data_IF_390177194573
#
_entry.id   IF_390177194573
#
_cell.length_a   1.000
_cell.length_b   1.000
_cell.length_c   1.000
_cell.angle_alpha   90.00
_cell.angle_beta   90.00
_cell.angle_gamma   90.00
#
_symmetry.space_group_name_H-M   'P 1'
#
loop_
_entity.id
_entity.type
_entity.pdbx_description
1 polymer ?
#
# COMPACT_ATOMS: atom_id res chain seq x y z
N UNK A 1 -8.52 16.25 9.53
CA UNK A 1 -8.00 15.31 8.16
C UNK A 1 -8.46 14.24 8.79
N UNK A 2 -9.25 13.26 7.98
CA UNK A 2 -9.52 12.01 8.06
C UNK A 2 -8.51 10.80 8.01
N UNK A 3 -7.36 11.23 7.37
CA UNK A 3 -6.42 9.87 6.73
C UNK A 3 -4.96 10.62 7.15
N UNK A 4 -3.94 10.10 7.01
CA UNK A 4 -2.20 10.33 7.38
C UNK A 4 -2.02 9.36 6.51
N UNK A 5 -1.27 9.30 5.71
CA UNK A 5 0.18 8.54 4.48
C UNK A 5 1.41 8.91 4.95
N UNK A 6 2.10 7.88 5.61
CA UNK A 6 3.28 7.75 6.02
C UNK A 6 3.71 7.29 4.91
N UNK A 7 5.13 7.26 4.30
CA UNK A 7 6.12 7.68 3.05
C UNK A 7 7.68 7.52 3.60
N UNK A 8 8.42 6.36 4.09
CA UNK A 8 9.19 6.10 4.70
C UNK A 8 10.73 6.62 3.74
N UNK A 9 10.32 6.38 2.36
CA UNK A 9 11.12 6.32 1.50
C UNK A 9 10.72 6.70 -0.13
N UNK A 10 10.29 7.78 -0.08
CA UNK A 10 9.67 8.67 -1.18
C UNK A 10 11.23 9.20 -2.71
N UNK A 11 10.07 9.23 -3.68
CA UNK A 11 11.54 9.27 -4.43
C UNK A 11 11.05 10.27 -5.88
N UNK A 12 12.04 10.96 -6.03
CA UNK A 12 11.79 11.43 -7.51
C UNK A 12 11.80 9.75 -8.74
N UNK A 13 11.01 9.89 -9.87
CA UNK A 13 10.55 8.85 -10.65
C UNK A 13 10.65 9.53 -11.71
N UNK A 14 12.01 9.26 -12.19
CA UNK A 14 12.87 9.71 -13.63
C UNK A 14 12.15 8.39 -14.81
N UNK A 15 11.33 8.94 -15.65
CA UNK A 15 10.39 8.03 -16.57
C UNK A 15 11.40 8.51 -17.25
N UNK A 16 12.14 7.72 -18.20
CA UNK A 16 12.62 7.72 -19.84
C UNK A 16 12.41 7.09 -20.55
N UNK A 17 12.39 7.39 -22.17
CA UNK A 17 11.52 6.27 -23.43
C UNK A 17 12.81 6.20 -24.27
N UNK A 18 13.35 5.38 -25.02
CA UNK A 18 14.61 5.39 -25.92
C UNK A 18 13.84 4.40 -27.09
N UNK A 19 14.51 4.07 -27.95
CA UNK A 19 14.37 3.20 -28.81
C UNK A 19 14.84 1.57 -28.56
N UNK A 20 15.75 1.35 -28.00
CA UNK A 20 16.39 0.40 -27.56
C UNK A 20 17.53 0.56 -26.41
N UNK A 21 17.56 -0.30 -25.29
CA UNK A 21 18.71 0.40 -24.64
C UNK A 21 20.21 -0.82 -24.57
N UNK A 22 21.40 -0.04 -25.35
CA UNK A 22 22.47 -1.16 -25.44
C UNK A 22 23.44 -0.52 -24.14
N UNK A 23 23.80 -1.92 -23.36
CA UNK A 23 25.00 -1.89 -22.49
C UNK A 23 26.08 -1.37 -23.00
N UNK A 24 26.64 -0.50 -22.12
CA UNK A 24 28.78 -0.23 -22.37
C UNK A 24 28.18 1.20 -23.49
N UNK A 25 27.42 1.38 -24.01
CA UNK A 25 27.26 2.45 -25.10
C UNK A 25 26.55 3.73 -24.55
N UNK A 26 26.50 4.77 -25.27
CA UNK A 26 25.97 6.25 -25.27
C UNK A 26 24.58 5.95 -25.66
N UNK A 27 23.02 6.12 -24.65
CA UNK A 27 22.23 6.10 -24.93
C UNK A 27 21.62 7.01 -25.51
N UNK A 28 20.73 7.71 -26.52
CA UNK A 28 19.89 8.68 -26.67
C UNK A 28 18.51 8.52 -25.88
N UNK A 29 17.83 9.54 -24.91
CA UNK A 29 16.52 8.97 -24.55
C UNK A 29 16.18 10.12 -25.69
N UNK A 30 14.82 9.82 -25.86
CA UNK A 30 13.55 10.96 -26.82
C UNK A 30 12.67 11.80 -25.77
N UNK A 31 12.40 11.19 -24.29
CA UNK A 31 11.53 11.76 -23.72
C UNK A 31 12.12 11.27 -22.40
N UNK A 32 12.03 12.72 -21.38
CA UNK A 32 12.09 12.39 -20.00
C UNK A 32 11.23 13.05 -19.13
N UNK A 33 10.93 12.26 -18.10
CA UNK A 33 9.85 12.55 -17.25
C UNK A 33 10.28 12.55 -15.59
N UNK A 34 10.15 13.36 -15.00
CA UNK A 34 10.68 13.94 -13.10
C UNK A 34 9.16 14.25 -12.49
N UNK A 35 9.45 13.02 -11.81
CA UNK A 35 7.89 13.43 -10.97
C UNK A 35 8.27 12.90 -9.57
N UNK A 36 7.55 13.41 -8.44
CA UNK A 36 7.04 13.36 -6.98
C UNK A 36 6.52 11.79 -7.06
N UNK A 37 7.19 11.04 -6.40
CA UNK A 37 6.52 9.81 -6.06
C UNK A 37 7.06 8.66 -4.33
N UNK A 38 5.85 7.87 -4.45
CA UNK A 38 6.04 7.57 -2.87
C UNK A 38 4.93 6.15 -3.02
N UNK A 39 5.08 5.34 -2.31
CA UNK A 39 3.78 4.79 -2.39
C UNK A 39 2.76 5.56 -1.53
N UNK A 40 3.30 5.58 -0.14
CA UNK A 40 2.22 6.69 0.52
C UNK A 40 1.60 8.24 -0.20
N UNK A 41 2.69 8.60 -1.08
CA UNK A 41 2.20 9.85 -1.57
C UNK A 41 1.15 9.53 -3.20
N UNK A 42 1.40 8.13 -3.38
CA UNK A 42 0.07 7.88 -3.91
C UNK A 42 -1.00 7.22 -3.75
N UNK A 43 -1.23 7.22 -2.62
CA UNK A 43 -2.01 6.54 -1.67
C UNK A 43 -2.86 8.01 -1.64
N UNK A 44 -2.08 9.04 -1.22
CA UNK A 44 -2.63 9.99 -0.63
C UNK A 44 -3.43 10.92 -1.55
N UNK A 45 -2.84 11.30 -2.98
CA UNK A 45 -3.38 11.50 -4.41
C UNK A 45 -4.54 10.89 -4.17
N UNK A 46 -4.72 9.60 -4.65
CA UNK A 46 -6.71 8.73 -4.87
C UNK A 46 -6.75 8.91 -3.89
N UNK A 47 -6.78 9.26 -2.42
CA UNK A 47 -7.79 9.65 -1.64
C UNK A 47 -8.35 11.29 -1.92
N UNK A 48 -7.75 11.97 -2.14
CA UNK A 48 -7.77 13.41 -2.29
C UNK A 48 -8.48 13.21 -3.33
N UNK A 49 -8.35 12.55 -4.83
CA UNK A 49 -9.71 12.25 -6.07
C UNK A 49 -10.83 11.68 -5.10
N UNK A 50 -10.70 10.87 -4.82
CA UNK A 50 -12.01 10.75 -3.73
C UNK A 50 -12.93 11.68 -2.68
N UNK A 51 -12.18 12.42 -2.22
CA UNK A 51 -12.68 13.61 -1.70
C UNK A 51 -12.64 14.07 -0.64
N UNK A 52 -11.18 13.34 0.25
CA UNK A 52 -11.08 12.66 1.20
C UNK A 52 -10.01 14.08 1.79
N UNK A 53 -9.65 14.58 3.04
CA UNK A 53 -8.73 15.29 3.59
C UNK A 53 -7.67 14.63 4.13
N UNK A 54 -6.69 14.75 3.47
CA UNK A 54 -5.14 13.49 4.03
C UNK A 54 -3.47 14.40 3.57
N UNK A 55 -3.43 13.93 4.92
CA UNK A 55 -2.12 14.84 5.47
C UNK A 55 -1.11 13.38 5.12
N UNK A 56 0.01 14.15 4.79
CA UNK A 56 1.10 13.14 4.01
C UNK A 56 2.43 13.20 5.23
N UNK A 57 3.14 12.22 5.88
CA UNK A 57 4.43 12.47 6.41
C UNK A 57 5.41 11.50 6.14
N UNK A 58 6.36 11.46 6.45
CA UNK A 58 7.70 10.26 6.51
C UNK A 58 8.94 11.12 6.63
N UNK A 59 9.62 10.71 5.59
CA UNK A 59 11.01 11.83 5.42
C UNK A 59 10.98 11.96 3.87
N UNK A 60 11.82 13.22 4.06
CA UNK A 60 11.89 14.41 2.32
C UNK A 60 13.48 14.77 2.88
N UNK A 61 13.86 14.56 1.32
CA UNK A 61 15.40 14.97 1.39
C UNK A 61 15.22 16.88 1.16
N UNK A 62 15.80 17.57 1.74
CA UNK A 62 15.66 18.83 1.51
C UNK A 62 16.38 19.61 0.13
N UNK A 63 17.28 19.03 -0.18
CA UNK A 63 18.04 19.30 -1.36
C UNK A 63 17.64 19.66 -2.53
N UNK A 64 16.32 18.45 -3.06
CA UNK A 64 15.37 18.60 -3.93
C UNK A 64 13.83 18.32 -3.59
N UNK A 65 13.62 18.66 -2.46
CA UNK A 65 12.22 18.53 -2.15
C UNK A 65 11.34 19.64 -3.20
N UNK A 66 11.53 20.53 -3.82
CA UNK A 66 10.61 21.60 -4.60
C UNK A 66 9.79 20.77 -5.46
N UNK A 67 9.70 19.45 -6.26
CA UNK A 67 8.96 19.08 -6.74
C UNK A 67 7.76 18.16 -6.01
N UNK A 68 8.21 17.53 -4.88
CA UNK A 68 7.41 17.50 -3.87
C UNK A 68 6.42 18.12 -3.71
N UNK A 69 7.04 19.57 -2.86
CA UNK A 69 6.14 21.24 -2.23
C UNK A 69 5.31 20.91 -3.27
N UNK A 70 5.51 21.50 -4.83
CA UNK A 70 4.53 21.94 -6.40
C UNK A 70 3.47 21.16 -6.01
N UNK A 71 4.01 19.60 -5.64
CA UNK A 71 2.85 18.34 -5.91
C UNK A 71 1.85 18.62 -4.70
N UNK A 72 2.30 18.74 -3.64
CA UNK A 72 1.09 19.22 -2.56
C UNK A 72 0.53 20.41 -2.87
N UNK A 73 1.56 21.40 -2.71
CA UNK A 73 -0.21 22.55 -3.15
C UNK A 73 -0.69 22.39 -4.11
N UNK A 74 -0.16 22.13 -5.15
CA UNK A 74 -1.29 21.51 -6.73
C UNK A 74 -2.37 20.67 -5.67
N UNK A 75 -1.93 19.82 -5.47
CA UNK A 75 -3.20 18.58 -4.82
C UNK A 75 -3.45 18.69 -3.54
N UNK A 76 -3.24 20.10 -2.87
CA UNK A 76 -3.77 20.91 -1.59
C UNK A 76 -3.65 19.33 -0.74
N UNK A 77 -2.36 19.17 -0.58
CA UNK A 77 -2.54 17.81 0.28
C UNK A 77 -1.57 18.68 1.59
N UNK A 78 -2.26 17.99 2.97
CA UNK A 78 -1.08 18.54 4.11
C UNK A 78 0.22 18.01 3.83
N UNK A 79 1.02 18.63 3.87
CA UNK A 79 2.27 18.31 3.76
C UNK A 79 2.82 18.41 5.85
N UNK A 80 3.43 17.19 6.06
CA UNK A 80 3.97 17.17 7.37
C UNK A 80 5.32 16.50 7.48
N UNK A 81 5.48 16.56 6.61
CA UNK A 81 7.38 15.43 6.20
C UNK A 81 8.00 16.40 6.75
N UNK A 82 9.00 15.51 7.91
CA UNK A 82 10.13 15.63 8.38
C UNK A 82 11.21 15.83 7.26
N UNK A 83 11.77 17.19 7.12
CA UNK A 83 13.04 17.41 6.29
C UNK A 83 14.30 17.07 6.79
N UNK A 84 15.34 16.13 6.01
CA UNK A 84 15.96 15.44 5.81
C UNK A 84 17.35 16.02 5.23
N UNK A 85 18.55 16.11 6.15
CA UNK A 85 19.41 16.53 4.91
C UNK A 85 19.81 15.65 3.82
N UNK A 86 20.13 16.05 2.58
CA UNK A 86 20.62 15.96 1.51
C UNK A 86 19.41 15.39 0.70
N UNK A 87 19.39 14.83 -0.45
CA UNK A 87 18.53 14.78 -1.75
C UNK A 87 17.62 13.71 -1.51
N UNK A 88 16.01 13.51 -1.76
CA UNK A 88 15.37 12.37 -1.98
C UNK A 88 15.76 11.64 -3.33
N UNK A 89 15.61 10.76 -3.18
CA UNK A 89 16.25 9.41 -4.17
C UNK A 89 15.66 9.81 -5.48
N UNK A 90 16.56 9.49 -6.63
CA UNK A 90 16.11 9.60 -8.04
C UNK A 90 15.70 7.82 -8.57
N UNK A 91 14.55 7.48 -8.89
CA UNK A 91 14.51 6.03 -9.70
C UNK A 91 14.68 6.13 -10.89
N UNK A 92 15.05 5.80 -11.37
CA UNK A 92 14.93 5.58 -12.91
C UNK A 92 14.34 4.11 -13.65
N UNK A 93 13.20 5.18 -14.69
CA UNK A 93 12.54 4.46 -15.17
C UNK A 93 12.62 3.70 -16.98
N UNK A 94 13.55 3.21 -17.35
CA UNK A 94 13.85 3.06 -18.77
C UNK A 94 12.42 1.99 -19.88
N UNK A 95 11.99 3.23 -20.45
CA UNK A 95 11.03 2.45 -21.09
C UNK A 95 11.57 2.04 -22.74
N UNK A 96 11.29 1.08 -23.41
CA UNK A 96 11.95 0.94 -24.75
C UNK A 96 10.61 0.61 -25.64
N UNK A 97 10.99 1.09 -26.70
CA UNK A 97 9.82 0.68 -28.02
C UNK A 97 9.45 -0.75 -28.03
N UNK A 98 9.95 -1.60 -27.50
CA UNK A 98 9.56 -2.58 -27.49
C UNK A 98 8.61 -3.31 -26.73
N UNK A 99 8.47 -2.22 -25.75
CA UNK A 99 8.16 -2.66 -24.32
C UNK A 99 8.88 -3.12 -23.44
N UNK A 100 9.69 -3.32 -23.21
CA UNK A 100 11.04 -3.61 -22.50
C UNK A 100 10.35 -2.17 -21.41
N UNK A 101 10.92 -2.96 -20.33
CA UNK A 101 11.01 -1.79 -18.83
C UNK A 101 12.26 -2.14 -17.98
N UNK A 102 13.08 -1.57 -17.15
CA UNK A 102 14.46 -1.54 -16.46
C UNK A 102 13.86 -0.75 -15.64
N UNK A 103 14.03 -0.99 -14.08
CA UNK A 103 14.06 -0.21 -13.04
C UNK A 103 15.29 -0.22 -12.53
N UNK A 104 15.66 1.02 -12.52
CA UNK A 104 17.04 1.15 -11.42
C UNK A 104 16.83 1.93 -10.12
N UNK A 105 16.39 1.50 -9.12
CA UNK A 105 15.87 1.92 -7.98
C UNK A 105 17.31 2.39 -7.16
N UNK A 106 17.27 3.58 -6.57
CA UNK A 106 18.47 3.95 -5.77
C UNK A 106 18.08 3.81 -4.17
N UNK A 107 19.22 3.84 -3.12
CA UNK A 107 18.73 3.19 -1.73
C UNK A 107 17.80 4.84 -0.94
N UNK A 108 17.96 5.45 -1.43
CA UNK A 108 17.38 6.78 -0.72
C UNK A 108 17.96 7.23 0.40
N UNK A 109 17.30 8.07 1.57
CA UNK A 109 17.91 9.03 2.61
C UNK A 109 18.89 8.15 3.33
N UNK A 110 20.33 8.90 3.80
CA UNK A 110 20.80 8.26 5.54
C UNK A 110 20.01 9.08 6.51
N UNK A 111 19.21 8.44 6.65
CA UNK A 111 18.42 8.75 8.24
C UNK A 111 19.05 8.86 9.36
N UNK A 112 19.01 9.69 10.30
CA UNK A 112 19.62 9.84 11.06
C UNK A 112 18.99 9.79 12.68
N UNK A 113 19.47 9.35 14.15
CA UNK A 113 18.72 9.10 15.28
C UNK A 113 17.50 10.61 15.40
N UNK A 114 17.87 12.20 14.94
CA UNK A 114 17.35 12.69 15.24
C UNK A 114 16.13 12.75 14.24
N UNK A 115 15.97 12.55 13.17
CA UNK A 115 15.58 12.10 12.10
C UNK A 115 14.22 11.19 12.42
N UNK A 116 14.34 9.94 13.06
CA UNK A 116 13.28 9.42 13.55
C UNK A 116 12.89 9.72 14.79
N UNK A 117 13.41 10.13 15.27
CA UNK A 117 12.62 11.06 16.88
C UNK A 117 11.98 12.17 15.85
N UNK A 118 12.18 12.74 15.27
CA UNK A 118 11.46 13.91 14.83
C UNK A 118 9.74 13.43 13.90
N UNK A 119 10.04 12.27 13.16
CA UNK A 119 8.59 11.64 12.53
C UNK A 119 8.15 11.33 13.17
N UNK A 120 8.62 10.13 14.85
CA UNK A 120 7.72 10.21 15.98
C UNK A 120 7.16 11.53 16.59
N UNK A 121 7.58 12.12 16.92
CA UNK A 121 7.23 13.73 17.35
C UNK A 121 6.00 14.01 16.35
N UNK A 122 6.21 14.35 14.90
CA UNK A 122 5.60 14.32 13.79
C UNK A 122 3.98 13.61 13.98
N UNK A 123 4.30 12.19 14.21
CA UNK A 123 3.02 11.45 13.96
C UNK A 123 2.55 11.81 15.69
N UNK A 124 3.25 12.03 16.65
CA UNK A 124 2.26 11.96 18.03
C UNK A 124 1.47 13.38 17.64
N UNK A 125 2.30 14.23 16.98
CA UNK A 125 1.35 15.66 17.19
C UNK A 125 0.06 15.53 16.12
N UNK A 126 0.35 14.40 14.51
CA UNK A 126 -0.62 14.15 13.99
C UNK A 126 -2.40 12.91 14.68
N UNK A 127 -1.83 11.99 15.52
CA UNK A 127 -2.64 11.03 16.39
C UNK A 127 -3.85 11.60 16.87
N UNK A 128 -3.51 12.70 17.52
CA UNK A 128 -5.18 12.89 18.07
C UNK A 128 -6.04 14.15 16.55
N UNK A 129 -5.75 13.97 15.61
CA UNK A 129 -6.56 14.42 14.61
C UNK A 129 -6.69 13.90 13.37
N UNK A 130 -6.14 12.61 13.50
CA UNK A 130 -6.46 11.75 12.48
C UNK A 130 -6.91 10.05 13.29
N UNK A 131 -8.02 9.09 12.41
CA UNK A 131 -8.19 7.80 13.72
C UNK A 131 -7.40 6.82 12.41
N UNK A 132 -7.03 6.92 10.80
CA UNK A 132 -6.68 6.27 10.01
C UNK A 132 -5.05 6.82 9.62
N UNK A 133 -4.40 5.60 9.91
CA UNK A 133 -3.22 5.60 8.96
C UNK A 133 -2.86 4.39 7.92
N UNK A 134 -1.82 4.95 6.64
CA UNK A 134 -1.08 4.35 6.00
C UNK A 134 -0.06 4.02 5.91
N UNK A 135 0.53 3.13 6.38
CA UNK A 135 2.21 3.28 6.01
C UNK A 135 2.51 2.06 5.23
N UNK A 136 2.95 3.24 3.76
CA UNK A 136 3.11 2.20 2.51
C UNK A 136 4.95 2.32 2.28
N UNK A 137 5.49 1.82 1.68
CA UNK A 137 6.47 1.75 0.25
C UNK A 137 7.39 1.13 1.52
N UNK A 138 8.96 1.56 0.76
CA UNK A 138 10.27 0.70 1.21
C UNK A 138 10.87 1.85 2.37
N UNK A 139 11.99 1.41 3.16
CA UNK A 139 12.25 1.82 4.11
C UNK A 139 13.83 2.31 3.44
N UNK A 140 13.89 3.65 4.01
CA UNK A 140 15.83 4.07 3.53
C UNK A 140 16.67 3.02 3.85
N UNK A 141 17.69 3.56 3.58
CA UNK A 141 19.08 2.96 4.04
C UNK A 141 19.45 2.58 5.36
N UNK A 142 20.11 2.08 6.09
CA UNK A 142 20.67 2.45 7.55
C UNK A 142 18.84 1.92 8.70
N UNK A 143 17.52 2.21 7.70
CA UNK A 143 16.68 2.31 9.08
C UNK A 143 16.68 0.42 9.22
N UNK A 144 16.12 0.26 10.58
CA UNK A 144 15.72 -1.33 10.95
C UNK A 144 14.68 -1.62 10.07
N UNK A 145 14.40 -2.99 9.63
CA UNK A 145 13.02 -3.78 9.24
C UNK A 145 12.12 -3.38 10.22
N UNK A 146 12.49 -3.74 11.44
CA UNK A 146 11.28 -3.37 12.62
C UNK A 146 10.62 -2.08 13.11
N UNK A 147 11.24 -1.09 12.55
CA UNK A 147 11.06 0.36 12.78
C UNK A 147 9.66 0.33 11.98
N UNK A 148 9.16 -0.59 11.12
CA UNK A 148 7.81 -0.27 10.83
C UNK A 148 6.81 -1.29 11.65
N UNK A 149 7.63 -1.95 12.68
CA UNK A 149 6.66 -3.04 13.39
C UNK A 149 6.53 -1.57 14.67
N UNK A 150 7.77 -0.84 15.30
CA UNK A 150 7.47 0.18 15.84
C UNK A 150 6.40 0.86 16.21
N UNK A 151 6.46 2.10 14.45
CA UNK A 151 5.85 3.02 14.10
C UNK A 151 3.99 1.89 14.22
N UNK A 152 3.83 0.71 13.88
CA UNK A 152 2.70 0.40 14.24
C UNK A 152 1.93 0.48 15.14
N UNK A 153 3.19 -0.32 16.25
CA UNK A 153 3.04 -0.01 17.95
C UNK A 153 2.52 1.25 18.15
N UNK A 154 3.18 2.30 18.10
CA UNK A 154 3.04 3.43 18.29
C UNK A 154 1.72 4.03 18.32
N UNK A 155 1.26 3.61 16.88
CA UNK A 155 0.08 4.13 16.70
C UNK A 155 -0.97 3.57 17.35
N UNK A 156 -0.87 2.37 17.11
CA UNK A 156 -2.10 1.11 17.81
C UNK A 156 -1.97 1.41 19.52
N UNK A 157 -1.49 1.72 20.09
CA UNK A 157 -1.11 2.20 21.69
C UNK A 157 -1.96 3.00 21.71
N UNK A 158 -2.12 4.09 20.69
CA UNK A 158 -3.09 5.41 20.65
C UNK A 158 -4.38 5.00 19.98
N UNK A 159 -5.14 3.96 19.70
CA UNK A 159 -5.72 3.35 19.37
C UNK A 159 -6.44 4.04 17.95
N UNK A 160 -4.83 3.88 17.27
CA UNK A 160 -5.49 4.35 15.93
C UNK A 160 -5.25 2.84 15.13
N UNK A 161 -5.94 3.41 13.57
CA UNK A 161 -6.13 1.80 12.29
C UNK A 161 -4.99 2.33 11.79
N UNK A 162 -4.47 1.12 11.41
CA UNK A 162 -3.28 1.13 10.86
C UNK A 162 -3.39 0.13 9.68
N UNK A 163 -3.53 0.54 8.24
CA UNK A 163 -2.67 -0.24 6.75
C UNK A 163 -1.44 -0.18 6.56
N UNK A 164 -1.17 -1.00 6.11
CA UNK A 164 0.36 -1.48 6.11
C UNK A 164 0.35 -2.15 4.52
N UNK A 165 1.41 -1.68 3.43
CA UNK A 165 2.16 -2.08 2.52
C UNK A 165 3.12 -2.13 2.15
N UNK A 166 4.06 -2.88 3.00
CA UNK A 166 5.36 -2.96 2.65
C UNK A 166 5.82 -4.17 2.10
N UNK A 167 6.83 -4.81 1.75
CA UNK A 167 7.63 -5.47 1.10
C UNK A 167 9.08 -5.71 1.91
N UNK A 168 9.41 -7.62 1.32
CA UNK A 168 10.10 -7.38 2.21
C UNK A 168 10.36 -7.80 3.80
N UNK A 169 12.07 -7.99 3.89
CA UNK A 169 11.55 -7.48 5.94
C UNK A 169 11.02 -6.88 6.30
N UNK A 170 11.03 -5.21 6.09
CA UNK A 170 9.63 -4.50 6.63
C UNK A 170 8.51 -5.16 6.70
N UNK A 171 7.79 -5.74 5.49
CA UNK A 171 6.55 -6.47 5.27
C UNK A 171 6.65 -7.59 6.89
N UNK A 172 7.40 -8.30 6.79
CA UNK A 172 7.92 -9.62 7.62
C UNK A 172 8.12 -9.13 9.07
N UNK A 173 8.54 -8.14 9.67
CA UNK A 173 8.81 -6.96 10.87
C UNK A 173 7.18 -6.71 11.50
N UNK A 174 6.68 -6.30 10.16
CA UNK A 174 5.63 -4.97 10.41
C UNK A 174 4.23 -5.43 10.72
N UNK A 175 4.21 -6.84 10.39
CA UNK A 175 3.11 -7.94 10.47
C UNK A 175 3.19 -8.24 12.15
N UNK A 176 4.43 -8.85 12.66
CA UNK A 176 4.40 -9.04 13.90
C UNK A 176 3.95 -7.77 15.01
N UNK A 177 3.69 -6.48 14.25
CA UNK A 177 2.67 -5.91 15.25
C UNK A 177 1.27 -5.65 15.16
N UNK A 178 0.89 -6.64 14.49
CA UNK A 178 -0.53 -6.76 14.04
C UNK A 178 -1.47 -5.37 13.46
N UNK A 179 -1.08 -4.81 12.59
CA UNK A 179 -1.87 -3.70 11.55
C UNK A 179 -3.17 -4.08 11.55
N UNK A 180 -4.22 -2.97 11.24
CA UNK A 180 -5.46 -3.10 11.06
C UNK A 180 -6.10 -4.41 9.82
N UNK A 181 -4.76 -3.94 8.73
CA UNK A 181 -5.00 -4.23 7.49
C UNK A 181 -3.31 -4.47 6.99
N UNK A 182 -3.71 -5.63 6.46
CA UNK A 182 -2.09 -5.99 5.50
C UNK A 182 -2.72 -6.38 4.16
N UNK A 183 -1.42 -5.69 3.21
CA UNK A 183 -1.95 -6.15 1.95
C UNK A 183 -0.79 -6.64 0.85
N UNK A 184 -0.20 -7.91 1.26
CA UNK A 184 0.55 -8.71 0.46
C UNK A 184 0.21 -9.13 -1.23
N UNK A 185 0.78 -8.73 -2.49
CA UNK A 185 0.80 -9.49 -3.46
C UNK A 185 1.54 -11.25 -3.41
N UNK A 186 0.83 -11.83 -4.26
CA UNK A 186 1.03 -13.04 -4.29
C UNK A 186 2.91 -13.42 -4.01
N UNK A 187 3.51 -12.67 -4.49
CA UNK A 187 4.90 -12.55 -4.74
C UNK A 187 5.47 -12.54 -3.15
N UNK A 188 5.16 -11.75 -2.38
CA UNK A 188 5.20 -10.69 -1.02
C UNK A 188 5.31 -11.63 0.26
N UNK A 189 3.70 -12.31 -0.42
CA UNK A 189 3.04 -13.40 0.82
C UNK A 189 4.01 -14.79 0.70
N UNK A 190 4.15 -15.18 -1.12
CA UNK A 190 5.03 -16.12 -1.32
C UNK A 190 6.73 -16.06 0.04
N UNK A 191 7.09 -15.08 -0.18
CA UNK A 191 8.31 -14.57 0.42
C UNK A 191 8.21 -14.66 2.21
N UNK A 192 7.26 -14.09 2.30
CA UNK A 192 6.35 -14.32 4.34
C UNK A 192 6.58 -15.77 4.55
N UNK A 193 5.63 -16.67 3.83
CA UNK A 193 5.51 -18.01 4.03
C UNK A 193 6.92 -18.82 3.60
N UNK A 194 8.10 -18.48 3.17
CA UNK A 194 9.23 -19.06 2.95
C UNK A 194 8.92 -20.46 1.97
N UNK A 195 7.56 -20.17 1.06
CA UNK A 195 7.02 -21.17 0.03
C UNK A 195 6.08 -20.54 -0.92
N UNK A 196 6.32 -20.96 -2.35
CA UNK A 196 5.43 -20.74 -2.94
C UNK A 196 4.11 -20.43 -2.90
N UNK A 197 3.32 -19.66 -3.15
CA UNK A 197 1.66 -19.72 -2.95
C UNK A 197 0.94 -19.32 -3.77
N UNK A 198 0.24 -20.39 -4.45
CA UNK A 198 -0.21 -20.67 -6.04
C UNK A 198 -1.99 -20.57 -5.75
N UNK A 199 -2.29 -21.47 -4.90
CA UNK A 199 -3.72 -21.94 -5.02
C UNK A 199 -4.31 -20.83 -3.93
N UNK A 200 -5.85 -21.05 -4.12
CA UNK A 200 -6.85 -20.13 -2.89
C UNK A 200 -6.47 -20.69 -1.78
N UNK A 201 -6.47 -22.24 -1.66
CA UNK A 201 -6.32 -22.87 -0.39
C UNK A 201 -5.12 -22.12 0.48
N UNK A 202 -3.59 -22.06 -0.48
CA UNK A 202 -2.33 -22.05 0.29
C UNK A 202 -2.76 -20.32 0.26
N UNK A 203 -3.30 -19.41 -0.19
CA UNK A 203 -3.52 -17.97 0.40
C UNK A 203 -4.26 -18.01 1.43
N UNK A 204 -5.61 -19.04 1.80
CA UNK A 204 -6.31 -19.11 2.93
C UNK A 204 -5.56 -19.20 3.84
N UNK A 205 -4.51 -20.41 3.84
CA UNK A 205 -4.15 -20.36 5.10
C UNK A 205 -3.07 -19.86 5.36
N UNK A 206 -2.29 -18.91 4.68
CA UNK A 206 -1.30 -17.68 5.02
C UNK A 206 -2.27 -16.72 5.87
N UNK A 207 -3.41 -16.61 5.08
CA UNK A 207 -4.23 -15.05 5.71
C UNK A 207 -4.82 -15.76 6.73
N UNK A 208 -5.22 -16.72 7.31
CA UNK A 208 -5.61 -17.61 8.64
C UNK A 208 -4.23 -17.20 9.41
N UNK A 209 -2.68 -17.53 9.20
CA UNK A 209 -1.92 -17.52 10.37
C UNK A 209 -1.53 -16.06 10.13
N UNK A 210 -1.54 -15.41 9.55
CA UNK A 210 -1.63 -14.13 9.49
C UNK A 210 -2.66 -13.15 10.50
N UNK A 211 -4.42 -13.44 10.38
CA UNK A 211 -5.00 -13.56 11.39
C UNK A 211 -5.34 -13.78 12.99
N UNK A 212 -4.37 -15.23 12.71
CA UNK A 212 -4.29 -15.70 14.14
C UNK A 212 -3.25 -15.49 14.76
N UNK A 213 -2.46 -14.41 14.02
CA UNK A 213 -1.36 -13.11 14.69
C UNK A 213 -2.18 -11.92 14.84
N UNK A 214 -2.81 -11.40 15.18
CA UNK A 214 -3.65 -10.74 15.43
C UNK A 214 -4.12 -9.36 14.59
N UNK A 215 -3.88 -9.93 12.94
CA UNK A 215 -4.47 -8.90 11.85
C UNK A 215 -5.68 -9.28 11.72
N UNK A 216 -6.64 -8.36 11.33
CA UNK A 216 -8.14 -8.79 11.76
C UNK A 216 -8.76 -8.81 10.20
N UNK A 217 -7.66 -7.83 9.39
CA UNK A 217 -8.53 -8.11 7.35
C UNK A 217 -6.24 -8.32 7.12
N UNK A 218 -7.04 -9.13 5.61
CA UNK A 218 -5.72 -9.49 4.97
C UNK A 218 -6.28 -9.11 3.40
N UNK A 219 -5.78 -8.62 2.57
CA UNK A 219 -5.79 -8.19 1.43
C UNK A 219 -5.16 -9.23 0.67
N UNK A 220 -5.40 -9.75 -0.12
CA UNK A 220 -4.05 -10.57 -1.17
C UNK A 220 -4.12 -9.97 -2.53
N UNK A 221 -3.54 -9.20 -3.41
CA UNK A 221 -3.56 -8.64 -4.45
C UNK A 221 -2.94 -10.27 -5.56
N UNK A 222 -3.93 -9.87 -6.70
CA UNK A 222 -3.45 -10.99 -7.90
C UNK A 222 -3.46 -10.33 -9.16
N UNK A 223 -3.12 -9.14 -9.65
CA UNK A 223 -3.08 -8.92 -10.38
C UNK A 223 -4.58 -8.57 -11.20
N UNK A 224 -4.38 -8.81 -12.77
CA UNK A 224 -5.75 -9.41 -13.29
C UNK A 224 -6.37 -10.09 -12.71
N UNK A 225 -6.19 -11.50 -12.04
CA UNK A 225 -6.98 -12.02 -11.30
C UNK A 225 -7.73 -11.29 -10.10
N UNK A 226 -7.91 -10.59 -9.66
CA UNK A 226 -8.04 -9.23 -8.80
C UNK A 226 -7.95 -9.83 -7.35
N UNK A 227 -8.27 -9.76 -6.55
CA UNK A 227 -7.92 -10.27 -4.71
C UNK A 227 -8.91 -10.51 -4.17
N UNK A 228 -8.45 -10.76 -3.05
CA UNK A 228 -9.23 -12.11 -1.88
C UNK A 228 -8.74 -10.98 -0.60
N UNK A 229 -10.07 -10.55 -0.34
CA UNK A 229 -9.98 -10.27 0.98
C UNK A 229 -10.81 -11.17 2.39
N UNK A 230 -9.59 -11.42 3.19
CA UNK A 230 -9.90 -12.04 4.04
C UNK A 230 -10.64 -10.94 5.65
N UNK A 231 -11.74 -11.16 5.42
CA UNK A 231 -12.22 -10.32 6.99
C UNK A 231 -12.02 -10.98 7.93
N UNK A 232 -12.55 -10.38 9.35
CA UNK A 232 -13.21 -11.35 10.51
C UNK A 232 -14.55 -12.30 10.41
N UNK A 233 -15.45 -11.73 9.22
CA UNK A 233 -16.44 -12.86 9.20
C UNK A 233 -16.40 -13.14 8.25
N UNK A 234 -16.16 -12.62 6.94
CA UNK A 234 -16.28 -13.27 5.87
C UNK A 234 -14.94 -13.40 4.72
N UNK A 235 -14.83 -14.07 3.80
CA UNK A 235 -13.42 -14.22 2.98
C UNK A 235 -14.25 -13.25 1.94
N UNK A 236 -14.07 -12.68 0.93
CA UNK A 236 -14.82 -11.93 -0.39
C UNK A 236 -13.35 -11.68 -1.37
N UNK A 237 -13.81 -11.64 -2.75
CA UNK A 237 -13.15 -11.93 -3.73
C UNK A 237 -13.64 -11.07 -4.78
N UNK A 238 -12.60 -10.41 -5.32
CA UNK A 238 -13.07 -9.22 -6.55
C UNK A 238 -12.60 -8.84 -7.69
N UNK A 239 -13.12 -9.55 -8.69
CA UNK A 239 -12.44 -9.35 -9.73
C UNK A 239 -12.41 -7.81 -10.88
N UNK A 240 -11.88 -7.06 -11.04
CA UNK A 240 -11.79 -6.11 -11.81
C UNK A 240 -12.14 -6.68 -13.67
N UNK A 241 -12.50 -5.38 -14.02
CA UNK A 241 -12.79 -5.30 -15.57
C UNK A 241 -11.55 -5.97 -16.36
N UNK A 242 -11.42 -6.41 -17.53
CA UNK A 242 -10.35 -6.30 -18.68
C UNK A 242 -9.81 -4.96 -18.83
N UNK A 243 -8.67 -4.39 -18.34
CA UNK A 243 -8.37 -3.32 -18.76
C UNK A 243 -7.04 -3.65 -19.80
N UNK A 244 -6.61 -2.36 -20.53
CA UNK A 244 -5.94 -2.10 -21.72
C UNK A 244 -4.79 -1.94 -20.22
N UNK A 245 -3.67 -2.52 -20.44
CA UNK A 245 -2.42 -2.38 -19.28
C UNK A 245 -1.48 -1.22 -20.00
N UNK A 246 -1.51 0.12 -19.73
CA UNK A 246 -0.39 0.80 -19.91
C UNK A 246 0.41 1.16 -18.96
N UNK A 247 0.59 1.35 -17.89
CA UNK A 247 1.31 1.08 -16.53
C UNK A 247 0.63 0.50 -15.27
N UNK A 248 1.51 -0.76 -14.71
CA UNK A 248 1.36 -0.95 -13.05
C UNK A 248 1.26 -0.58 -12.25
N UNK A 249 1.92 0.86 -11.96
CA UNK A 249 2.33 1.84 -11.33
C UNK A 249 1.67 2.48 -10.66
N UNK A 250 1.72 2.12 -9.41
CA UNK A 250 0.44 2.94 -8.65
C UNK A 250 -0.82 1.90 -8.12
N UNK A 251 -1.04 0.79 -9.28
CA UNK A 251 -2.38 0.16 -9.34
C UNK A 251 -2.43 -0.77 -7.85
N UNK A 252 -1.38 -1.19 -7.11
CA UNK A 252 -1.48 -1.84 -5.88
C UNK A 252 -1.72 -0.48 -4.28
N UNK A 253 -0.82 0.71 -4.80
CA UNK A 253 -1.40 2.39 -4.08
C UNK A 253 -3.09 2.51 -4.49
N UNK A 254 -3.41 2.81 -5.89
CA UNK A 254 -5.17 2.89 -5.57
C UNK A 254 -5.71 2.01 -4.77
N UNK A 255 -5.45 0.35 -5.02
CA UNK A 255 -5.97 -0.36 -4.23
C UNK A 255 -6.12 0.12 -2.99
N UNK A 256 -4.99 0.12 -2.02
CA UNK A 256 -4.66 0.48 -0.77
C UNK A 256 -5.76 1.93 -0.63
N UNK A 257 -5.93 2.86 -1.31
CA UNK A 257 -6.50 4.20 -1.52
C UNK A 257 -8.14 3.85 -0.96
N UNK A 258 -8.55 2.99 -2.28
CA UNK A 258 -9.96 2.67 -2.20
C UNK A 258 -10.35 1.29 -0.82
N UNK A 259 -9.50 0.43 -0.55
CA UNK A 259 -9.40 0.23 1.24
C UNK A 259 -9.71 0.78 2.34
N UNK A 260 -8.99 1.67 2.25
CA UNK A 260 -9.19 2.67 3.89
C UNK A 260 -10.17 3.73 3.09
N UNK A 261 -10.54 3.89 2.27
CA UNK A 261 -11.78 5.34 1.81
C UNK A 261 -13.00 4.39 2.55
N UNK A 262 -12.95 2.79 2.25
CA UNK A 262 -14.61 2.77 2.32
C UNK A 262 -14.26 2.18 3.55
N UNK A 263 -13.31 1.30 4.56
CA UNK A 263 -13.13 0.95 5.48
C UNK A 263 -13.07 2.13 6.54
N UNK A 264 -12.94 3.36 6.60
CA UNK A 264 -12.90 4.67 7.18
C UNK A 264 -14.06 5.47 7.08
N UNK A 265 -14.76 5.14 6.55
CA UNK A 265 -17.12 5.62 5.99
C UNK A 265 -17.41 4.00 6.59
N UNK A 266 -16.96 3.39 7.00
CA UNK A 266 -17.68 2.02 7.71
C UNK A 266 -18.85 1.47 6.80
N UNK A 267 -17.97 1.51 5.30
CA UNK A 267 -18.74 0.82 4.44
C UNK A 267 -18.96 -0.74 4.39
N UNK A 268 -19.65 -1.60 3.50
CA UNK A 268 -19.52 -2.55 3.80
C UNK A 268 -18.33 -3.00 2.69
N UNK A 269 -17.71 -4.76 3.20
CA UNK A 269 -16.81 -4.81 2.24
C UNK A 269 -17.08 -5.21 0.71
N UNK A 270 -18.51 -5.30 0.47
CA UNK A 270 -18.47 -5.44 -1.13
C UNK A 270 -18.32 -4.13 -1.60
N UNK A 271 -18.77 -2.84 -0.61
CA UNK A 271 -18.79 -1.63 -1.79
C UNK A 271 -17.34 -0.94 -1.69
N UNK A 272 -16.53 -1.49 -0.59
CA UNK A 272 -15.01 -0.78 -0.33
C UNK A 272 -14.69 -1.94 -1.31
N UNK A 273 -14.84 -3.37 -1.58
CA UNK A 273 -14.07 -3.52 -2.71
C UNK A 273 -14.39 -3.31 -3.81
N UNK A 274 -15.56 -3.15 -4.84
CA UNK A 274 -15.71 -2.67 -5.54
C UNK A 274 -15.06 -1.37 -5.70
N UNK A 275 -15.40 -0.16 -5.14
CA UNK A 275 -14.30 0.89 -5.22
C UNK A 275 -13.23 0.77 -5.38
N UNK A 276 -12.14 0.20 -4.22
CA UNK A 276 -10.74 -0.42 -4.15
C UNK A 276 -10.52 -1.35 -5.79
N UNK A 277 -11.19 -1.76 -6.01
CA UNK A 277 -11.35 -2.79 -7.35
C UNK A 277 -10.52 -2.02 -8.83
N UNK A 278 -11.95 -0.85 -8.72
CA UNK A 278 -12.35 -0.03 -10.13
C UNK A 278 -10.98 0.67 -9.72
N UNK A 279 -10.56 1.78 -8.42
CA UNK A 279 -9.37 2.84 -9.07
C UNK A 279 -8.37 2.04 -9.02
N UNK A 280 -8.45 0.94 -8.63
CA UNK A 280 -7.17 0.04 -9.38
C UNK A 280 -6.89 -0.44 -10.39
N UNK A 281 -8.03 -0.75 -11.15
CA UNK A 281 -8.30 -0.84 -12.46
C UNK A 281 -7.76 -0.04 -13.80
N UNK A 282 -8.76 1.16 -13.11
CA UNK A 282 -8.08 2.70 -13.77
C UNK A 282 -6.74 3.05 -13.51
N UNK A 283 -6.03 3.13 -12.43
CA UNK A 283 -4.67 3.00 -12.06
C UNK A 283 -3.62 2.09 -13.45
N UNK A 284 -3.87 1.00 -14.03
CA UNK A 284 -3.34 0.17 -15.11
C UNK A 284 -3.91 1.12 -16.18
N UNK A 285 -4.71 1.80 -16.65
CA UNK A 285 -4.84 1.87 -17.89
C UNK A 285 -4.73 3.65 -18.34
N UNK A 286 -3.56 3.68 -17.26
CA UNK A 286 -3.09 5.09 -17.31
C UNK A 286 -1.48 5.46 -16.91
N UNK A 287 -0.59 6.92 -16.96
CA UNK A 287 0.58 6.63 -16.63
C UNK A 287 1.11 7.21 -15.52
N UNK A 288 -0.20 8.15 -15.18
CA UNK A 288 0.06 8.93 -13.86
C UNK A 288 -0.86 7.85 -12.96
N UNK A 289 -0.25 8.72 -11.56
CA UNK A 289 -1.78 8.06 -10.40
C UNK A 289 -2.85 8.84 -10.11
N UNK A 290 -3.81 8.76 -9.81
CA UNK A 290 -5.21 9.64 -9.51
C UNK A 290 -5.94 9.66 -10.81
N UNK A 291 -6.79 11.13 -10.43
CA UNK A 291 -7.96 10.82 -11.41
C UNK A 291 -8.62 12.23 -11.31
N UNK A 292 -8.95 13.30 -11.79
CA UNK A 292 -9.49 14.49 -11.86
C UNK A 292 -10.72 14.49 -11.96
N UNK A 293 -11.84 13.34 -12.35
CA UNK A 293 -13.29 13.42 -12.54
C UNK A 293 -13.48 11.89 -12.05
N UNK A 294 -14.17 12.09 -10.96
CA UNK A 294 -14.83 10.29 -9.98
C UNK A 294 -15.90 9.86 -11.15
N UNK A 295 -16.48 10.36 -11.99
CA UNK A 295 -17.47 10.14 -12.76
C UNK A 295 -16.67 9.09 -13.77
N UNK A 296 -15.38 8.97 -14.25
CA UNK A 296 -14.23 7.83 -14.45
C UNK A 296 -14.07 6.83 -14.33
N UNK A 297 -14.63 6.53 -13.15
CA UNK A 297 -15.07 5.43 -11.92
C UNK A 297 -16.49 4.69 -12.17
N UNK A 298 -17.11 5.16 -13.02
CA UNK A 298 -18.78 4.86 -12.92
C UNK A 298 -18.75 3.13 -13.83
N UNK A 299 -18.33 3.34 -14.94
CA UNK A 299 -18.06 2.35 -16.05
C UNK A 299 -17.38 1.25 -15.28
N UNK A 300 -16.71 1.11 -14.77
CA UNK A 300 -15.71 0.74 -13.90
C UNK A 300 -16.48 0.00 -12.58
N UNK A 301 -17.09 0.48 -11.98
CA UNK A 301 -17.29 0.28 -10.52
C UNK A 301 -18.90 -0.87 -11.08
N UNK A 302 -19.61 -0.75 -12.35
CA UNK A 302 -20.47 -1.51 -12.94
C UNK A 302 -20.03 -2.87 -12.94
N UNK A 303 -18.66 -2.98 -13.77
CA UNK A 303 -17.75 -3.91 -14.22
C UNK A 303 -17.21 -5.06 -13.11
N UNK A 304 -16.70 -4.45 -11.98
CA UNK A 304 -16.22 -5.19 -10.79
C UNK A 304 -17.01 -6.03 -10.59
N UNK A 305 -16.87 -7.39 -10.19
CA UNK A 305 -17.61 -8.26 -9.95
C UNK A 305 -17.17 -9.09 -8.21
N UNK A 306 -17.66 -8.50 -7.47
CA UNK A 306 -17.24 -8.55 -5.89
C UNK A 306 -18.51 -10.12 -5.83
N UNK A 307 -18.12 -11.03 -5.06
CA UNK A 307 -18.67 -11.98 -4.59
C UNK A 307 -18.20 -12.44 -3.08
N UNK A 308 -19.39 -13.22 -2.59
CA UNK A 308 -18.44 -14.03 -1.11
C UNK A 308 -18.00 -15.21 -1.04
N UNK A 309 -16.70 -15.68 -0.74
CA UNK A 309 -16.33 -16.96 -0.22
C UNK A 309 -17.03 -18.24 0.64
N UNK A 310 -18.21 -18.50 0.50
CA UNK A 310 -18.49 -18.99 1.70
C UNK A 310 -17.68 -20.58 2.43
N UNK A 311 -17.49 -21.53 1.33
CA UNK A 311 -16.43 -22.32 1.55
C UNK A 311 -15.44 -21.91 2.37
N UNK A 312 -14.54 -20.56 2.73
CA UNK A 312 -13.51 -20.25 3.33
C UNK A 312 -13.78 -19.05 4.30
N UNK A 313 -14.81 -19.22 4.91
CA UNK A 313 -15.30 -18.87 5.83
C UNK A 313 -14.68 -19.18 7.02
N UNK A 314 -14.36 -18.49 8.22
CA UNK A 314 -13.24 -19.02 9.47
C UNK A 314 -14.31 -20.49 10.40
N UNK A 315 -13.64 -21.33 10.48
CA UNK A 315 -14.31 -22.39 11.03
C UNK A 315 -14.74 -21.89 12.81
N UNK A 316 -15.72 -22.05 12.67
CA UNK A 316 -15.95 -21.04 14.65
C UNK A 316 -15.45 -22.45 15.37
N UNK A 317 -14.37 -21.87 16.41
CA UNK A 317 -14.21 -22.85 17.36
C UNK A 317 -15.56 -23.53 17.92
N UNK A 318 -15.56 -25.26 17.64
CA UNK A 318 -16.10 -25.76 18.09
C UNK A 318 -15.95 -25.59 19.68
N UNK A 319 -17.34 -24.97 20.57
CA UNK A 319 -17.55 -25.08 22.03
C UNK A 319 -16.73 -26.77 22.53
N UNK A 320 -15.20 -26.97 23.21
CA UNK A 320 -14.91 -27.73 23.71
C UNK A 320 -16.04 -28.15 24.69
N UNK A 321 -16.61 -29.57 24.08
CA UNK A 321 -17.65 -30.59 25.16
C UNK A 321 -16.79 -30.45 26.42
N UNK A 322 -16.95 -30.42 27.22
CA UNK A 322 -16.09 -30.90 28.85
C UNK A 322 -17.43 -32.29 28.86
N UNK A 323 -16.22 -32.81 29.10
CA UNK A 323 -16.33 -34.19 28.93
C UNK A 323 -16.62 -34.49 31.06
N UNK A 324 -18.11 -34.67 31.29
CA UNK A 324 -18.11 -34.85 32.22
C UNK A 324 -17.32 -36.09 33.15
N UNK A 325 -16.56 -36.21 33.72
CA UNK A 325 -16.13 -37.03 34.07
C UNK A 325 -16.81 -37.26 35.58
N UNK A 326 -18.64 -37.83 35.38
CA UNK A 326 -18.98 -38.00 36.74
C UNK A 326 -18.13 -39.56 37.03
N UNK A 327 -18.46 -39.37 38.23
CA UNK A 327 -17.90 -40.46 39.42
C UNK A 327 -19.00 -41.25 39.59
N UNK A 328 -18.39 -42.91 39.74
CA UNK A 328 -18.57 -43.92 40.37
C UNK A 328 -17.69 -44.54 40.80
N UNK A 329 -17.96 -44.85 42.22
CA UNK A 329 -17.08 -45.91 43.23
C UNK A 329 -16.00 -46.24 43.08
#
# INVERSE_FOLDING_TARGET
MDIVTITLNPALDLTTRLEAMHPGEVNLVSEANLRAAGKGINVAMVLKDLGRDVGLTGWLGEGNQQSFVSLFEERALADHFVRVAGDTRINVKISEQSGRVTDLNLPGLAVQEGDVSALEAALERLAPHTDWFVLAGSLPKGVAPDYCGHLIRLLKAKGKQVIFDCSGAALSEGIKAAPTLVKPNLEELSQWAGRPVKTLSEQAECARALQASGIPNVVISNGADGLIWFAPDATWQAIPPRMEVVSTVGAGDSLVAGLVHGMSLDWTPEQTLRLATAVSALAVSQVSVGFNDINVLKPLLEQVRVQRLDDLAPTQPQPHLMANSGDAQ
#
